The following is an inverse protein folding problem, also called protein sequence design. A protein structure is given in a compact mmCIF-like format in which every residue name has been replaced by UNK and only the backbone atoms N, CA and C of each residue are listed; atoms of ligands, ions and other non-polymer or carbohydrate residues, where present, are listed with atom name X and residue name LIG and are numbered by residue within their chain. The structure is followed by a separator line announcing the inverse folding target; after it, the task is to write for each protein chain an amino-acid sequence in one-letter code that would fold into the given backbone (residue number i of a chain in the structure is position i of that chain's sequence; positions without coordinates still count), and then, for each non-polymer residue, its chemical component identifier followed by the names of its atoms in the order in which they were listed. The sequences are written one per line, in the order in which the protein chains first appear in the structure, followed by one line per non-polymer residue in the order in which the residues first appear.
data_IF_103521403808
#
_entry.id   IF_103521403808
#
_cell.length_a   1.000
_cell.length_b   1.000
_cell.length_c   1.000
_cell.angle_alpha   90.00
_cell.angle_beta   90.00
_cell.angle_gamma   90.00
#
_symmetry.space_group_name_H-M   'P 1'
#
loop_
_entity.id
_entity.type
_entity.pdbx_description
1 polymer ?
#
# COMPACT_ATOMS: atom_id res chain seq x y z
N UNK A 1 44.97 13.49 26.25
CA UNK A 1 43.92 13.50 26.20
C UNK A 1 43.63 13.20 25.06
N UNK A 2 43.44 11.76 24.22
CA UNK A 2 43.11 11.43 23.32
C UNK A 2 41.71 11.94 22.69
N UNK A 3 42.03 12.42 20.93
CA UNK A 3 40.45 12.69 21.11
C UNK A 3 39.50 11.74 20.07
N UNK A 4 38.51 11.79 20.52
CA UNK A 4 37.27 10.51 20.43
C UNK A 4 37.09 9.83 19.26
N UNK A 5 37.09 8.76 19.19
CA UNK A 5 36.54 7.95 18.04
C UNK A 5 34.88 7.84 18.36
N UNK A 6 34.36 8.80 17.27
CA UNK A 6 33.07 8.72 16.90
C UNK A 6 32.77 9.40 15.38
N UNK A 7 33.97 9.17 14.65
CA UNK A 7 33.41 9.64 13.26
C UNK A 7 32.70 8.45 12.51
N UNK A 8 30.95 8.58 12.93
CA UNK A 8 30.44 7.74 12.30
C UNK A 8 30.11 7.92 11.02
N UNK A 9 30.49 7.39 9.82
CA UNK A 9 29.72 7.84 8.50
C UNK A 9 28.40 7.07 8.11
N UNK A 10 28.19 8.23 8.02
CA UNK A 10 26.76 8.52 7.57
C UNK A 10 25.83 7.11 7.23
N UNK A 11 24.35 7.41 7.78
CA UNK A 11 23.57 6.48 7.21
C UNK A 11 23.53 5.50 5.49
N UNK A 12 23.37 4.41 5.69
CA UNK A 12 23.40 4.02 4.23
C UNK A 12 22.51 4.27 3.25
N UNK A 13 22.74 4.00 1.83
CA UNK A 13 21.53 4.86 1.03
C UNK A 13 20.00 4.35 1.55
N UNK A 14 19.30 4.95 1.99
CA UNK A 14 18.20 4.60 2.50
C UNK A 14 17.24 4.01 1.32
N UNK A 15 16.95 2.55 1.50
CA UNK A 15 16.02 2.28 -0.01
C UNK A 15 15.28 2.82 -0.20
N UNK A 16 14.70 3.19 -1.36
CA UNK A 16 13.44 3.65 -1.71
C UNK A 16 12.28 3.10 -1.45
N UNK A 17 11.23 3.70 -0.68
CA UNK A 17 10.36 2.30 0.10
C UNK A 17 9.90 2.00 -1.16
N UNK A 18 9.90 0.86 -1.24
CA UNK A 18 8.82 -0.11 -2.54
C UNK A 18 7.81 0.24 -2.29
N UNK A 19 6.89 0.51 -3.08
CA UNK A 19 5.15 0.84 -3.36
C UNK A 19 4.75 -0.14 -2.20
N UNK A 20 4.58 0.22 -1.04
CA UNK A 20 4.00 -0.91 0.23
C UNK A 20 2.54 -1.40 0.02
N UNK A 21 3.15 -2.61 -1.30
CA UNK A 21 2.01 -4.32 -1.34
C UNK A 21 2.36 -4.71 0.49
N UNK A 22 1.44 -5.00 1.15
CA UNK A 22 1.97 -5.59 2.31
C UNK A 22 2.82 -6.96 2.21
N UNK A 23 3.47 -7.15 1.88
CA UNK A 23 4.40 -8.40 1.86
C UNK A 23 4.71 -9.27 3.31
N UNK A 24 3.79 -9.15 3.80
CA UNK A 24 3.58 -10.44 4.99
C UNK A 24 4.07 -11.83 4.64
N UNK A 25 5.48 -11.96 5.52
CA UNK A 25 5.71 -12.88 5.27
C UNK A 25 5.91 -14.17 6.67
N UNK A 26 5.05 -14.97 6.52
CA UNK A 26 4.78 -16.16 7.65
C UNK A 26 6.35 -16.94 7.81
N UNK A 27 7.23 -17.09 8.79
CA UNK A 27 8.44 -17.21 9.42
C UNK A 27 9.32 -17.05 8.20
N UNK A 28 9.37 -16.36 7.02
CA UNK A 28 10.07 -16.06 6.23
C UNK A 28 9.83 -16.47 4.96
N UNK A 29 8.09 -17.10 4.45
CA UNK A 29 8.15 -17.59 3.54
C UNK A 29 7.12 -16.73 2.89
N UNK A 30 7.31 -16.57 1.90
CA UNK A 30 6.60 -15.39 0.74
C UNK A 30 5.22 -16.37 0.14
N UNK A 31 5.04 -17.37 0.30
CA UNK A 31 3.82 -17.92 0.05
C UNK A 31 3.99 -19.25 -0.34
N UNK A 32 3.09 -20.41 -0.33
CA UNK A 32 3.04 -21.74 -0.08
C UNK A 32 3.58 -22.28 -1.30
N UNK A 33 4.12 -21.97 -2.26
CA UNK A 33 5.00 -22.47 -3.28
C UNK A 33 7.01 -22.01 -2.77
N UNK A 34 6.41 -21.35 -2.03
CA UNK A 34 7.84 -21.26 -1.39
C UNK A 34 8.26 -21.80 -0.74
N UNK A 35 7.08 -22.19 0.67
CA UNK A 35 7.15 -23.19 1.42
C UNK A 35 7.66 -24.79 0.67
N UNK A 36 7.13 -24.74 -0.36
CA UNK A 36 7.17 -26.22 -1.04
C UNK A 36 8.73 -26.10 -1.17
N UNK A 37 9.29 -25.38 -2.19
CA UNK A 37 10.46 -25.29 -2.37
C UNK A 37 11.27 -25.24 -1.36
N UNK A 38 11.00 -24.96 -0.47
CA UNK A 38 12.02 -25.20 1.12
C UNK A 38 12.64 -26.51 1.75
N UNK A 39 11.05 -27.07 1.37
CA UNK A 39 11.07 -28.20 1.63
C UNK A 39 11.37 -29.54 0.90
N UNK A 40 11.27 -28.99 -0.27
CA UNK A 40 12.01 -29.47 -1.13
C UNK A 40 13.68 -29.93 -1.42
N UNK A 41 14.30 -28.35 -0.76
CA UNK A 41 15.32 -28.60 -1.16
C UNK A 41 15.69 -29.42 0.17
N UNK A 42 15.21 -28.93 1.76
CA UNK A 42 15.85 -29.78 2.78
C UNK A 42 16.10 -31.17 3.18
N UNK A 43 15.29 -31.92 1.99
CA UNK A 43 15.21 -33.15 1.99
C UNK A 43 16.05 -33.67 0.38
N UNK A 44 16.77 -32.94 -0.22
CA UNK A 44 17.12 -33.26 -1.56
C UNK A 44 16.45 -34.72 -2.34
N UNK A 45 14.89 -33.87 -2.26
CA UNK A 45 14.07 -35.00 -3.02
C UNK A 45 14.32 -35.05 -4.76
N UNK A 46 14.93 -35.85 -4.67
CA UNK A 46 14.34 -35.94 -6.63
C UNK A 46 12.89 -36.19 -6.99
N UNK A 47 12.86 -34.98 -7.51
CA UNK A 47 11.13 -34.75 -8.17
C UNK A 47 10.54 -34.96 -8.76
N UNK A 48 11.30 -36.62 -8.47
CA UNK A 48 9.94 -37.78 -8.98
C UNK A 48 8.55 -37.54 -8.40
N UNK A 49 7.61 -38.52 -9.59
CA UNK A 49 6.56 -38.46 -9.03
C UNK A 49 6.15 -39.49 -8.23
N UNK A 50 7.00 -39.91 -7.18
CA UNK A 50 6.58 -40.77 -5.90
C UNK A 50 6.87 -39.91 -4.76
N UNK A 51 8.05 -38.91 -5.21
CA UNK A 51 8.74 -38.03 -4.26
C UNK A 51 7.08 -37.15 -3.55
N UNK A 52 6.58 -36.88 -4.42
CA UNK A 52 5.62 -35.38 -4.46
C UNK A 52 4.77 -35.61 -3.46
N UNK A 53 4.35 -37.50 -3.47
CA UNK A 53 3.56 -37.56 -2.38
C UNK A 53 3.89 -37.44 -0.74
N UNK A 54 5.02 -37.84 -0.92
CA UNK A 54 5.65 -37.18 0.48
C UNK A 54 5.86 -35.75 0.72
N UNK A 55 6.63 -35.63 -0.31
CA UNK A 55 6.24 -33.61 -0.36
C UNK A 55 4.77 -33.24 0.21
N UNK A 56 4.29 -33.78 -0.66
CA UNK A 56 2.64 -33.36 -0.34
C UNK A 56 2.39 -33.77 1.51
N UNK A 57 2.55 -34.78 1.84
CA UNK A 57 2.25 -34.87 3.44
C UNK A 57 3.01 -34.47 4.59
N UNK A 58 4.58 -33.65 4.51
CA UNK A 58 4.77 -32.81 4.85
C UNK A 58 4.67 -31.00 5.07
N UNK A 59 4.44 -31.02 3.46
CA UNK A 59 3.52 -29.47 3.35
C UNK A 59 2.38 -29.42 4.37
N UNK A 60 1.51 -30.55 4.34
CA UNK A 60 0.52 -30.11 5.27
C UNK A 60 0.85 -30.26 6.78
N UNK A 61 1.85 -30.95 7.01
CA UNK A 61 2.32 -31.05 8.43
C UNK A 61 3.38 -29.71 8.91
N UNK A 62 3.77 -29.17 8.22
CA UNK A 62 4.28 -28.20 8.13
C UNK A 62 3.45 -26.95 8.00
N UNK A 63 2.33 -26.75 7.31
CA UNK A 63 1.05 -25.79 7.54
C UNK A 63 0.40 -26.09 8.59
N UNK A 64 0.05 -27.18 9.06
CA UNK A 64 -0.79 -27.10 10.20
C UNK A 64 0.56 -26.58 11.34
N UNK A 65 1.41 -26.68 11.23
CA UNK A 65 2.48 -25.71 12.72
C UNK A 65 2.48 -24.58 12.40
N UNK A 66 2.16 -23.88 10.83
CA UNK A 66 2.45 -22.49 10.58
C UNK A 66 0.66 -21.87 10.81
N UNK A 67 0.09 -22.34 10.61
CA UNK A 67 -1.11 -22.50 10.88
C UNK A 67 -1.47 -21.87 12.60
N UNK A 68 -0.37 -22.28 13.74
CA UNK A 68 -0.59 -21.64 14.91
C UNK A 68 -0.07 -20.20 15.24
N UNK A 69 0.75 -20.10 14.00
CA UNK A 69 1.29 -18.26 14.59
C UNK A 69 0.49 -17.55 13.45
N UNK A 70 0.11 -17.64 12.33
CA UNK A 70 -0.08 -17.11 11.59
C UNK A 70 -1.67 -16.46 11.25
N UNK A 71 -1.92 -15.38 11.03
CA UNK A 71 -3.55 -14.67 10.91
C UNK A 71 -4.55 -15.32 10.01
N UNK A 72 -5.64 -16.07 10.20
CA UNK A 72 -6.38 -16.53 9.34
C UNK A 72 -6.75 -16.16 7.67
N UNK A 73 -6.72 -15.07 7.66
CA UNK A 73 -6.97 -14.20 6.49
C UNK A 73 -5.58 -14.73 5.47
N UNK A 74 -4.26 -15.08 5.80
CA UNK A 74 -2.71 -15.38 5.22
C UNK A 74 -2.84 -16.73 4.91
N UNK A 75 -4.03 -17.41 5.85
CA UNK A 75 -3.95 -19.29 5.38
C UNK A 75 -5.15 -19.45 4.19
N UNK A 76 -6.09 -18.57 3.61
CA UNK A 76 -6.40 -19.03 2.79
C UNK A 76 -6.04 -19.85 1.46
N UNK A 77 -4.57 -19.16 1.08
CA UNK A 77 -3.93 -19.74 -0.39
C UNK A 77 -3.60 -21.10 -0.33
N UNK A 78 -2.93 -21.47 1.52
CA UNK A 78 -2.48 -22.94 2.08
C UNK A 78 -3.56 -23.26 2.02
N UNK A 79 -4.66 -22.81 2.54
CA UNK A 79 -5.91 -24.19 2.66
C UNK A 79 -6.18 -24.69 0.77
N UNK A 80 -6.13 -24.18 0.17
CA UNK A 80 -6.06 -24.19 -1.04
C UNK A 80 -5.04 -25.63 -1.58
N UNK A 81 -4.23 -25.29 -1.66
CA UNK A 81 -2.87 -26.44 -1.88
C UNK A 81 -2.76 -27.32 -0.85
N UNK A 82 -3.10 -27.10 0.37
CA UNK A 82 -3.45 -28.45 0.95
C UNK A 82 -4.60 -29.31 0.61
N UNK A 83 -5.74 -29.00 0.21
CA UNK A 83 -6.75 -29.62 -0.35
C UNK A 83 -6.50 -29.98 -1.09
N UNK A 84 -5.37 -29.46 -2.39
CA UNK A 84 -5.17 -29.77 -3.62
C UNK A 84 -3.78 -31.10 -3.44
N UNK A 85 -3.03 -31.10 -2.72
CA UNK A 85 -2.20 -32.01 -2.03
C UNK A 85 -2.49 -32.90 -1.27
N UNK A 86 -3.59 -33.07 -0.72
CA UNK A 86 -4.07 -33.86 -0.29
C UNK A 86 -4.85 -34.90 -1.07
N UNK A 87 -5.49 -34.37 -2.27
CA UNK A 87 -6.37 -34.91 -3.31
C UNK A 87 -5.47 -35.56 -3.87
N UNK A 88 -4.13 -35.09 -4.23
CA UNK A 88 -3.67 -35.30 -5.38
C UNK A 88 -3.09 -36.96 -4.68
N UNK A 89 -2.44 -36.57 -3.04
CA UNK A 89 -1.48 -37.85 -2.56
C UNK A 89 -2.85 -39.11 -2.30
N UNK A 90 -4.12 -38.68 -2.30
CA UNK A 90 -5.21 -39.55 -2.41
C UNK A 90 -5.48 -40.34 -3.78
N UNK A 91 -5.20 -39.61 -4.66
CA UNK A 91 -5.14 -40.35 -6.15
C UNK A 91 -4.42 -41.21 -6.24
N UNK A 92 -3.01 -40.76 -5.94
CA UNK A 92 -1.64 -41.48 -6.46
C UNK A 92 -1.70 -42.89 -5.74
N UNK A 93 -1.99 -42.98 -4.44
CA UNK A 93 -2.02 -44.30 -3.59
C UNK A 93 -3.20 -44.74 -3.37
N UNK A 94 -4.81 -44.72 -3.85
CA UNK A 94 -5.93 -45.43 -3.91
C UNK A 94 -6.38 -45.67 -4.96
N UNK A 95 -6.12 -44.75 -6.12
CA UNK A 95 -7.42 -44.69 -7.20
C UNK A 95 -6.94 -45.62 -8.42
N UNK A 96 -7.96 -45.78 -9.14
CA UNK A 96 -8.29 -46.37 -10.64
C UNK A 96 -7.19 -46.14 -11.23
N UNK A 97 -6.82 -47.04 -12.50
CA UNK A 97 -5.36 -46.67 -13.55
C UNK A 97 -5.64 -45.83 -14.30
N UNK A 98 -6.68 -45.15 -14.67
CA UNK A 98 -7.44 -43.97 -15.53
C UNK A 98 -7.06 -43.10 -14.38
N UNK A 99 -7.40 -42.80 -13.38
CA UNK A 99 -7.31 -41.94 -12.49
C UNK A 99 -5.86 -41.15 -11.54
N UNK A 100 -5.21 -42.37 -11.87
CA UNK A 100 -3.74 -42.55 -11.01
C UNK A 100 -3.19 -42.04 -12.68
N UNK A 101 -3.14 -42.42 -13.62
CA UNK A 101 -2.75 -41.58 -14.70
C UNK A 101 -2.39 -40.19 -14.77
N UNK A 102 -4.48 -40.13 -14.51
CA UNK A 102 -4.26 -38.21 -14.34
C UNK A 102 -3.25 -37.73 -13.57
N UNK A 103 -3.55 -38.19 -12.19
CA UNK A 103 -3.00 -37.46 -10.89
C UNK A 103 -1.16 -37.51 -11.15
N UNK A 104 -0.59 -38.72 -12.27
CA UNK A 104 0.64 -38.35 -12.02
C UNK A 104 0.96 -37.03 -13.45
N UNK A 105 0.24 -36.98 -13.92
CA UNK A 105 0.00 -35.81 -14.78
C UNK A 105 0.06 -34.01 -14.29
N UNK A 106 -0.84 -34.60 -13.11
CA UNK A 106 -0.89 -33.06 -12.32
C UNK A 106 0.29 -32.71 -11.57
N UNK A 107 0.50 -33.81 -11.01
CA UNK A 107 2.29 -33.96 -10.26
C UNK A 107 3.21 -33.92 -10.90
N UNK A 108 3.36 -33.71 -12.48
CA UNK A 108 4.60 -33.74 -13.44
C UNK A 108 4.52 -32.02 -13.41
N UNK A 109 3.25 -31.36 -13.30
CA UNK A 109 2.66 -30.12 -13.80
C UNK A 109 3.67 -29.39 -12.11
N UNK A 110 3.09 -30.04 -11.30
CA UNK A 110 2.87 -28.87 -10.17
C UNK A 110 4.77 -28.92 -9.92
N UNK A 111 5.53 -30.16 -10.15
CA UNK A 111 6.34 -30.08 -9.81
C UNK A 111 7.46 -29.03 -11.08
N UNK A 112 7.08 -28.95 -12.25
CA UNK A 112 7.25 -27.63 -13.22
C UNK A 112 7.40 -26.53 -12.63
N UNK A 113 6.27 -26.39 -12.13
CA UNK A 113 6.38 -24.81 -11.02
C UNK A 113 7.23 -24.72 -10.05
N UNK A 114 7.59 -25.72 -9.15
CA UNK A 114 8.54 -25.33 -8.06
C UNK A 114 10.17 -25.24 -8.84
N UNK A 115 10.33 -26.34 -9.80
CA UNK A 115 11.48 -25.93 -10.50
C UNK A 115 11.76 -24.71 -11.51
N UNK A 116 10.84 -24.81 -11.35
CA UNK A 116 10.61 -23.16 -12.51
C UNK A 116 10.85 -21.82 -11.54
N UNK A 117 10.37 -21.72 -10.34
CA UNK A 117 10.56 -20.60 -9.16
C UNK A 117 12.07 -21.02 -8.63
N UNK A 118 12.93 -22.34 -8.50
CA UNK A 118 13.84 -22.54 -8.46
C UNK A 118 14.89 -21.76 -9.68
N UNK A 119 14.62 -22.04 -10.59
CA UNK A 119 15.29 -21.33 -11.47
C UNK A 119 15.16 -19.69 -11.45
N UNK A 120 13.88 -18.97 -11.34
CA UNK A 120 14.04 -17.79 -11.15
C UNK A 120 14.45 -17.38 -9.89
N UNK A 121 14.56 -18.02 -9.08
CA UNK A 121 15.42 -17.62 -7.50
C UNK A 121 16.78 -17.51 -8.04
N UNK A 122 17.55 -18.79 -8.62
CA UNK A 122 18.78 -18.54 -9.07
C UNK A 122 18.94 -17.37 -9.79
N UNK A 123 17.90 -17.00 -10.91
CA UNK A 123 18.34 -15.93 -11.45
C UNK A 123 18.02 -14.27 -10.65
N UNK A 124 17.20 -14.17 -9.99
CA UNK A 124 16.91 -13.16 -9.11
C UNK A 124 18.45 -13.01 -8.07
N UNK A 125 19.01 -13.71 -7.75
CA UNK A 125 19.73 -13.80 -6.71
C UNK A 125 21.45 -13.59 -7.88
N UNK A 126 21.82 -14.12 -8.84
CA UNK A 126 22.00 -13.60 -10.16
C UNK A 126 22.22 -12.09 -10.14
N UNK A 127 20.91 -11.78 -10.53
CA UNK A 127 20.82 -10.25 -10.51
C UNK A 127 21.42 -9.54 -9.00
N UNK A 128 21.03 -9.78 -8.16
CA UNK A 128 21.06 -9.25 -6.56
C UNK A 128 22.61 -8.95 -6.99
N UNK A 129 23.65 -9.88 -7.01
CA UNK A 129 24.59 -9.97 -7.06
C UNK A 129 25.50 -9.03 -7.96
N UNK A 130 24.68 -8.48 -8.86
CA UNK A 130 25.21 -7.39 -10.08
C UNK A 130 25.25 -6.22 -9.65
N UNK A 131 25.94 -4.94 -9.59
CA UNK A 131 25.93 -3.93 -9.75
C UNK A 131 25.10 -3.30 -9.95
N UNK A 132 24.27 -2.71 -8.68
CA UNK A 132 22.87 -1.67 -9.15
C UNK A 132 23.58 -0.33 -9.13
N UNK A 133 22.55 0.14 -9.95
CA UNK A 133 22.51 1.54 -10.52
C UNK A 133 21.78 1.99 -9.76
N UNK A 134 22.41 3.41 -8.85
CA UNK A 134 21.48 3.97 -7.81
C UNK A 134 21.95 3.41 -6.46
N UNK A 135 22.19 2.18 -6.40
CA UNK A 135 22.69 1.91 -4.85
C UNK A 135 24.06 1.21 -4.72
N UNK A 136 25.32 0.82 -5.77
CA UNK A 136 26.76 0.22 -5.99
C UNK A 136 27.39 1.06 -7.03
N UNK A 137 26.58 1.29 -7.76
CA UNK A 137 27.12 2.28 -9.46
C UNK A 137 26.51 3.63 -9.09
N UNK A 138 26.66 4.63 -9.50
CA UNK A 138 26.29 6.08 -9.72
C UNK A 138 26.32 6.60 -10.85
N UNK A 139 25.53 6.97 -11.80
CA UNK A 139 25.39 7.62 -12.98
C UNK A 139 26.14 9.07 -13.06
N UNK A 140 27.07 9.66 -13.61
CA UNK A 140 27.75 10.93 -13.60
C UNK A 140 26.32 11.62 -13.71
N UNK A 141 26.07 12.28 -12.93
CA UNK A 141 24.87 13.49 -13.58
C UNK A 141 25.03 13.95 -14.63
N UNK A 142 24.22 14.35 -15.67
CA UNK A 142 24.32 14.91 -16.53
C UNK A 142 25.21 16.37 -17.26
N UNK A 143 26.22 16.10 -17.47
CA UNK A 143 27.32 17.17 -18.08
C UNK A 143 25.93 17.89 -19.22
N UNK A 144 25.24 18.88 -18.98
CA UNK A 144 24.82 19.45 -20.13
C UNK A 144 26.54 20.02 -20.73
N UNK A 145 26.91 19.22 -21.23
CA UNK A 145 28.32 19.74 -22.26
C UNK A 145 28.01 19.39 -23.66
N UNK A 146 26.92 20.21 -24.31
CA UNK A 146 26.61 20.72 -25.39
C UNK A 146 28.11 21.18 -25.65
N UNK A 147 29.04 20.96 -26.56
CA UNK A 147 29.87 20.75 -26.71
C UNK A 147 30.44 22.72 -27.22
N UNK A 148 31.08 23.29 -26.60
CA UNK A 148 32.23 24.31 -25.97
C UNK A 148 32.63 24.60 -25.54
N UNK A 149 33.54 24.04 -24.27
CA UNK A 149 34.28 24.61 -23.74
C UNK A 149 35.46 24.94 -24.36
N UNK A 150 35.33 26.20 -24.84
CA UNK A 150 36.40 27.01 -24.92
C UNK A 150 36.90 27.12 -23.11
N UNK A 151 38.71 26.82 -23.13
CA UNK A 151 39.01 26.68 -21.81
C UNK A 151 38.98 28.93 -22.17
N UNK A 152 38.58 29.10 -21.47
CA UNK A 152 38.83 30.66 -20.74
C UNK A 152 38.92 30.20 -19.48
N UNK A 153 40.59 30.78 -19.40
CA UNK A 153 41.08 30.68 -18.27
C UNK A 153 40.41 31.87 -17.17
N UNK A 154 39.32 31.45 -16.42
CA UNK A 154 38.36 32.57 -15.59
C UNK A 154 39.35 32.70 -14.53
N UNK A 155 39.94 34.12 -14.39
CA UNK A 155 40.27 34.68 -13.27
C UNK A 155 39.55 34.41 -12.09
N UNK A 156 40.45 34.39 -10.98
CA UNK A 156 39.76 34.08 -9.79
C UNK A 156 38.88 34.59 -9.48
N UNK A 157 38.50 35.77 -9.75
CA UNK A 157 37.10 36.51 -9.88
C UNK A 157 35.79 35.72 -10.25
N UNK A 158 35.92 35.53 -11.32
CA UNK A 158 34.86 34.68 -12.14
C UNK A 158 34.21 33.63 -11.56
N UNK A 159 35.48 32.52 -10.85
CA UNK A 159 35.30 31.62 -9.26
C UNK A 159 34.49 31.78 -8.48
N UNK A 160 35.02 33.36 -7.99
CA UNK A 160 33.94 33.88 -6.67
C UNK A 160 32.62 34.10 -7.35
N UNK A 161 32.08 34.69 -7.93
CA UNK A 161 31.43 34.69 -8.77
C UNK A 161 30.03 33.90 -8.65
N UNK A 162 30.73 32.53 -9.42
CA UNK A 162 30.09 31.18 -9.66
C UNK A 162 29.79 31.05 -8.20
N UNK A 163 30.90 30.53 -7.31
CA UNK A 163 30.62 30.02 -5.96
C UNK A 163 29.57 31.01 -5.21
N UNK A 164 29.45 32.16 -4.99
CA UNK A 164 28.46 33.33 -4.42
C UNK A 164 26.95 33.02 -5.57
N UNK A 165 27.02 32.99 -6.57
CA UNK A 165 25.95 32.27 -7.13
C UNK A 165 25.12 30.90 -7.11
N UNK A 166 25.87 29.59 -6.62
CA UNK A 166 25.36 28.71 -6.29
C UNK A 166 25.14 28.66 -4.92
N UNK A 167 25.80 29.16 -4.22
CA UNK A 167 25.80 29.22 -2.77
C UNK A 167 23.99 30.00 -2.50
N UNK A 168 23.61 31.08 -3.21
CA UNK A 168 22.19 31.88 -3.02
C UNK A 168 21.32 30.85 -3.69
N UNK A 169 21.61 30.22 -4.75
CA UNK A 169 20.44 29.11 -4.75
C UNK A 169 20.33 27.73 -4.24
N UNK A 170 21.46 27.37 -3.24
CA UNK A 170 21.51 26.70 -2.39
C UNK A 170 20.51 27.41 -0.93
N UNK A 171 20.75 28.46 -1.30
CA UNK A 171 19.57 29.27 0.62
C UNK A 171 18.89 28.86 0.47
N UNK A 172 18.27 29.58 -1.30
CA UNK A 172 16.70 30.05 -1.65
C UNK A 172 16.20 28.23 -1.68
N UNK A 173 16.72 27.13 -1.67
CA UNK A 173 15.93 26.16 -1.83
C UNK A 173 15.68 25.25 -0.20
N UNK A 174 16.51 26.28 0.47
CA UNK A 174 16.70 25.82 2.11
C UNK A 174 15.03 26.26 2.53
N UNK A 175 15.31 27.69 2.00
CA UNK A 175 13.94 28.11 2.39
C UNK A 175 12.40 27.58 2.01
N UNK A 176 12.50 27.07 1.04
CA UNK A 176 10.95 26.94 0.56
C UNK A 176 11.37 25.32 0.55
N UNK A 177 12.15 24.53 1.20
CA UNK A 177 12.40 22.76 1.59
C UNK A 177 11.92 22.11 2.70
N UNK A 178 11.24 23.16 3.58
CA UNK A 178 10.28 22.71 4.85
C UNK A 178 8.85 22.12 4.01
N UNK A 179 8.47 21.06 3.92
CA UNK A 179 7.03 20.42 3.68
C UNK A 179 6.28 20.51 4.72
N UNK A 180 6.10 21.93 5.25
CA UNK A 180 4.77 21.46 6.08
C UNK A 180 3.51 20.83 6.00
N UNK A 181 3.66 19.52 6.64
CA UNK A 181 3.18 18.59 6.42
C UNK A 181 1.48 19.27 6.87
N UNK A 182 0.47 19.68 5.96
CA UNK A 182 -1.32 20.10 6.59
C UNK A 182 -1.88 19.29 6.21
N UNK A 183 -2.10 18.25 7.41
CA UNK A 183 -3.30 17.59 7.30
C UNK A 183 -4.67 18.09 6.76
N UNK A 184 -5.41 17.92 5.32
CA UNK A 184 -6.14 18.48 4.66
C UNK A 184 -7.79 17.99 5.80
N UNK A 185 -8.25 18.73 6.41
CA UNK A 185 -9.36 18.94 7.39
C UNK A 185 -10.53 18.80 6.20
N UNK A 186 -11.67 17.64 6.16
CA UNK A 186 -12.67 17.93 5.63
C UNK A 186 -13.41 18.93 5.95
N UNK A 187 -13.85 20.21 5.12
CA UNK A 187 -15.15 20.72 6.04
C UNK A 187 -16.15 20.23 5.83
N UNK A 188 -16.86 19.42 6.80
CA UNK A 188 -18.43 19.48 6.87
C UNK A 188 -19.06 20.67 7.02
N UNK A 189 -20.23 20.48 6.85
CA UNK A 189 -21.59 21.51 7.58
C UNK A 189 -21.62 21.30 8.75
N UNK A 190 -21.24 22.16 9.85
CA UNK A 190 -21.57 21.74 11.40
C UNK A 190 -23.11 22.13 11.56
N UNK A 191 -23.06 21.57 12.50
CA UNK A 191 -24.96 22.13 13.14
C UNK A 191 -24.94 23.15 13.82
N UNK A 192 -23.90 23.53 14.36
CA UNK A 192 -23.85 25.33 14.75
C UNK A 192 -23.52 25.97 14.25
N UNK A 193 -23.00 25.73 12.17
CA UNK A 193 -23.45 26.63 11.73
C UNK A 193 -24.84 26.65 10.66
N UNK A 194 -25.61 25.61 10.69
CA UNK A 194 -26.09 25.20 10.40
C UNK A 194 -27.66 26.11 11.21
N UNK A 195 -27.47 26.29 12.44
CA UNK A 195 -28.40 26.90 13.95
C UNK A 195 -27.68 28.62 13.77
N UNK A 196 -26.77 29.07 13.36
CA UNK A 196 -26.76 30.81 13.11
C UNK A 196 -27.15 30.50 11.50
N UNK A 197 -27.30 29.58 10.70
CA UNK A 197 -27.91 30.00 9.46
C UNK A 197 -29.61 30.22 9.36
N UNK A 198 -30.01 29.38 10.15
CA UNK A 198 -31.47 28.96 10.48
C UNK A 198 -31.84 30.22 11.15
N UNK A 199 -31.01 30.53 12.19
CA UNK A 199 -31.79 32.01 13.42
C UNK A 199 -31.47 33.52 12.07
N UNK A 200 -30.28 33.37 11.15
CA UNK A 200 -30.59 35.00 10.86
C UNK A 200 -31.52 34.80 9.49
N UNK A 201 -32.02 33.85 8.77
CA UNK A 201 -32.99 33.83 8.22
C UNK A 201 -34.26 33.79 8.81
N UNK A 202 -34.86 33.04 9.87
CA UNK A 202 -36.33 33.65 10.61
C UNK A 202 -35.68 34.77 11.08
N UNK A 203 -34.62 35.58 11.85
CA UNK A 203 -34.79 37.00 11.87
C UNK A 203 -35.16 38.07 10.49
N UNK A 204 -34.57 37.66 9.58
CA UNK A 204 -34.61 38.58 8.70
C UNK A 204 -36.19 37.84 7.84
N UNK A 205 -36.74 37.55 8.51
CA UNK A 205 -38.12 36.63 7.52
C UNK A 205 -38.26 35.91 6.04
N UNK A 206 -37.20 35.66 5.51
CA UNK A 206 -36.91 34.81 4.61
C UNK A 206 -36.85 33.13 5.06
N UNK A 207 -37.25 33.28 5.93
CA UNK A 207 -37.25 31.79 6.54
C UNK A 207 -38.82 31.07 5.64
N UNK A 208 -38.42 30.09 4.60
CA UNK A 208 -39.34 29.20 3.99
C UNK A 208 -39.59 27.58 4.54
N UNK A 209 -38.43 27.15 3.65
CA UNK A 209 -38.10 25.91 4.50
C UNK A 209 -36.78 25.95 5.02
N UNK A 210 -36.77 24.21 5.71
CA UNK A 210 -36.01 23.69 5.69
C UNK A 210 -34.63 23.82 4.79
N UNK A 211 -34.86 23.58 3.82
CA UNK A 211 -33.91 23.10 2.49
C UNK A 211 -33.67 24.16 2.21
N UNK A 212 -33.91 25.51 2.45
CA UNK A 212 -33.31 26.58 1.68
C UNK A 212 -32.13 26.93 2.55
N UNK A 213 -32.46 26.20 3.93
CA UNK A 213 -30.86 26.65 5.27
C UNK A 213 -29.80 25.43 4.60
N UNK A 214 -30.12 24.56 3.58
CA UNK A 214 -28.87 23.85 3.39
C UNK A 214 -28.29 24.39 2.43
N UNK A 215 -26.66 24.83 2.84
CA UNK A 215 -25.76 25.13 1.96
C UNK A 215 -25.73 24.37 0.50
N UNK A 216 -25.36 25.80 -0.39
CA UNK A 216 -24.92 25.24 -2.13
C UNK A 216 -23.85 24.45 -1.82
N UNK A 217 -23.26 23.36 -1.30
CA UNK A 217 -21.86 22.60 -1.65
C UNK A 217 -22.04 22.03 -3.16
N UNK A 218 -20.60 22.14 -3.26
CA UNK A 218 -20.06 21.32 -4.87
C UNK A 218 -20.03 19.95 -5.07
N UNK A 219 -21.18 19.54 -6.06
CA UNK A 219 -21.62 18.11 -5.94
C UNK A 219 -20.41 17.58 -6.82
N UNK A 220 -19.47 18.06 -7.47
CA UNK A 220 -18.57 18.05 -8.68
C UNK A 220 -17.40 16.33 -8.13
N UNK A 221 -17.02 16.26 -6.82
CA UNK A 221 -16.32 15.36 -6.65
C UNK A 221 -16.87 14.62 -5.94
N UNK A 222 -16.53 12.84 -6.22
CA UNK A 222 -17.54 12.04 -4.67
C UNK A 222 -17.56 12.21 -3.42
N UNK A 223 -16.56 13.24 -3.26
CA UNK A 223 -16.77 13.57 -1.82
C UNK A 223 -18.25 14.67 -1.02
N UNK A 224 -17.86 15.49 -2.09
CA UNK A 224 -19.45 16.43 -2.65
C UNK A 224 -21.05 15.65 -2.13
N UNK A 225 -20.65 14.50 -2.26
CA UNK A 225 -21.88 13.15 -2.01
C UNK A 225 -21.47 13.09 -0.44
N UNK A 226 -20.71 13.13 -0.23
CA UNK A 226 -21.03 13.04 1.47
C UNK A 226 -21.10 14.13 2.48
N UNK A 227 -20.52 15.48 1.99
CA UNK A 227 -21.12 16.79 2.02
C UNK A 227 -22.42 16.85 2.34
N UNK A 228 -22.91 16.81 0.87
CA UNK A 228 -24.83 17.30 1.33
C UNK A 228 -25.33 16.57 1.44
N UNK A 229 -24.72 14.93 2.23
CA UNK A 229 -25.82 14.43 3.41
C UNK A 229 -25.45 15.19 4.29
N UNK A 230 -24.25 15.00 4.85
CA UNK A 230 -23.74 15.75 6.27
C UNK A 230 -24.85 17.08 6.06
N UNK A 231 -24.74 17.97 5.55
CA UNK A 231 -25.22 19.11 5.19
C UNK A 231 -26.60 19.33 5.68
N UNK A 232 -27.15 18.60 5.20
CA UNK A 232 -29.07 17.91 5.05
C UNK A 232 -29.02 17.30 6.63
N UNK A 233 -28.24 16.21 7.29
CA UNK A 233 -28.46 16.01 8.51
C UNK A 233 -28.32 17.18 9.64
N UNK A 234 -27.16 18.28 9.25
CA UNK A 234 -26.56 18.85 10.48
C UNK A 234 -27.87 20.11 10.16
N UNK A 235 -28.39 20.13 9.38
CA UNK A 235 -29.66 21.21 9.22
C UNK A 235 -30.88 20.41 9.81
N UNK A 236 -31.39 19.41 9.55
CA UNK A 236 -32.42 18.91 9.85
C UNK A 236 -32.06 18.85 11.71
N UNK A 237 -30.84 18.42 12.17
CA UNK A 237 -31.02 18.34 13.69
C UNK A 237 -30.54 19.53 14.21
N UNK A 238 -30.19 20.91 13.44
CA UNK A 238 -30.45 22.08 14.14
C UNK A 238 -31.92 22.46 13.85
N UNK A 239 -32.69 22.36 12.87
CA UNK A 239 -34.47 22.76 13.14
C UNK A 239 -35.08 21.70 14.48
N UNK A 240 -34.64 20.97 14.50
CA UNK A 240 -34.85 19.95 15.76
C UNK A 240 -34.43 20.31 17.11
N UNK A 241 -33.19 20.78 17.06
CA UNK A 241 -32.59 21.74 17.86
C UNK A 241 -33.09 22.95 18.59
N UNK A 242 -33.84 23.30 17.55
CA UNK A 242 -34.58 24.79 17.70
C UNK A 242 -36.19 24.94 18.20
N UNK A 243 -36.82 23.29 17.38
CA UNK A 243 -37.85 23.04 18.30
C UNK A 243 -37.93 22.79 19.96
N UNK A 244 -36.60 22.16 20.56
CA UNK A 244 -36.49 21.94 21.58
C UNK A 244 -36.18 22.69 22.82
N UNK A 245 -35.67 24.27 22.18
CA UNK A 245 -35.13 25.45 22.89
C UNK A 245 -36.43 25.92 22.77
N UNK A 246 -38.00 25.72 21.96
CA UNK A 246 -39.01 26.72 22.05
C UNK A 246 -38.70 27.72 21.24
N UNK A 247 -38.01 27.72 20.32
CA UNK A 247 -37.55 28.76 19.17
C UNK A 247 -38.89 28.26 18.32
N UNK A 248 -39.16 27.58 17.75
CA UNK A 248 -39.78 26.86 16.70
C UNK A 248 -40.92 25.78 17.11
N UNK A 249 -42.01 25.56 15.92
CA UNK A 249 -42.98 24.76 16.94
C UNK A 249 -42.87 23.61 15.67
N UNK A 250 -42.99 22.21 15.46
CA UNK A 250 -43.36 21.59 14.42
C UNK A 250 -44.88 21.38 14.30
N UNK A 251 -45.66 21.49 13.13
CA UNK A 251 -46.68 20.92 12.97
C UNK A 251 -46.65 19.59 12.23
N UNK A 252 -47.31 18.33 11.83
CA UNK A 252 -47.33 17.00 11.50
C UNK A 252 -47.68 16.87 10.14
N UNK A 253 -47.89 17.62 9.39
CA UNK A 253 -48.41 17.36 7.82
C UNK A 253 -48.16 15.88 7.38
N UNK A 254 -49.86 15.71 7.90
CA UNK A 254 -50.09 14.09 7.38
C UNK A 254 -50.10 14.40 5.81
N UNK A 255 -49.16 13.62 5.13
CA UNK A 255 -49.21 13.63 3.89
C UNK A 255 -50.65 12.31 2.96
N UNK A 256 -51.31 12.83 2.74
CA UNK A 256 -52.20 11.45 2.24
C UNK A 256 -51.32 10.49 1.33
N UNK A 257 -51.92 9.25 1.78
CA UNK A 257 -51.06 8.27 1.58
C UNK A 257 -51.82 7.93 0.20
N UNK A 258 -50.90 8.15 -1.21
CA UNK A 258 -51.60 7.52 -2.16
C UNK A 258 -51.58 5.82 -2.36
#
# INVERSE_FOLDING_TARGET
MPPDEDEDWGDPPRRLPRPAVPEFHVEGFDGPLDLLLDLAERQRLDLGVLSIADLAAQFVAEAERLARTTPLMQRADWVIWIARLVFLRSRLLFATQAEKQLAEKEARRTVGQIEGLLQMRAAADWLEARPQLGVSVFTRGGTDADGSVSVRQGTYFSLMEACLGALERELARAETSVPIYRIDVPSYWRVTDALVLMRQKIRNGTFRSIWDCVPAMASTEPEGTIGRRTAVAATFVAGLELVRQGDASIDMVKFPTA
#
